data_IF_536637416779
#
_entry.id   IF_536637416779
#
_cell.length_a   1.000
_cell.length_b   1.000
_cell.length_c   1.000
_cell.angle_alpha   90.00
_cell.angle_beta   90.00
_cell.angle_gamma   90.00
#
_symmetry.space_group_name_H-M   'P 1'
#
loop_
_entity.id
_entity.type
_entity.pdbx_description
1 polymer ?
#
# COMPACT_ATOMS: atom_id res chain seq x y z
N UNK A 1 -0.57 -1.92 3.11
CA UNK A 1 -1.53 -1.67 4.06
C UNK A 1 -2.93 -2.22 3.09
N UNK A 2 -3.80 -2.56 3.69
CA UNK A 2 -5.02 -3.24 2.80
C UNK A 2 -5.98 -2.17 3.09
N UNK A 3 -6.69 -1.97 2.22
CA UNK A 3 -7.95 -0.85 2.33
C UNK A 3 -8.51 -1.29 2.80
N UNK A 4 -9.81 -0.58 3.84
CA UNK A 4 -10.65 -0.86 5.03
C UNK A 4 -11.78 -1.56 4.22
N UNK A 5 -12.31 -0.76 2.74
CA UNK A 5 -13.05 -1.46 2.50
C UNK A 5 -13.26 -3.44 1.72
N UNK A 6 -11.99 -3.26 1.60
CA UNK A 6 -11.66 -4.68 1.39
C UNK A 6 -12.49 -5.61 2.43
N UNK A 7 -13.15 -7.03 1.65
CA UNK A 7 -13.29 -7.04 0.66
C UNK A 7 -14.64 -6.69 0.17
N UNK A 8 -14.38 -5.87 -0.90
CA UNK A 8 -15.94 -5.23 -2.03
C UNK A 8 -16.08 -5.95 -3.42
N UNK A 9 -17.12 -5.99 -3.80
CA UNK A 9 -17.03 -6.07 -5.01
C UNK A 9 -16.32 -5.15 -6.20
N UNK A 10 -16.21 -5.55 -7.84
CA UNK A 10 -16.27 -4.34 -8.81
C UNK A 10 -17.11 -3.50 -8.65
N UNK A 11 -17.85 -3.89 -9.02
CA UNK A 11 -18.88 -2.30 -8.53
C UNK A 11 -19.26 -1.28 -7.83
N UNK A 12 -18.90 -2.13 -6.64
CA UNK A 12 -18.39 -0.68 -5.43
C UNK A 12 -17.60 -0.25 -5.10
N UNK A 13 -16.11 -0.78 -5.79
CA UNK A 13 -14.41 0.20 -6.11
C UNK A 13 -14.70 1.11 -7.36
N UNK A 14 -15.56 0.76 -8.53
CA UNK A 14 -15.83 1.20 -9.12
C UNK A 14 -16.78 2.46 -9.40
N UNK A 15 -17.89 2.56 -8.43
CA UNK A 15 -18.98 3.82 -8.00
C UNK A 15 -18.22 5.21 -7.83
N UNK A 16 -16.83 5.44 -6.96
CA UNK A 16 -15.98 6.47 -7.15
C UNK A 16 -14.64 6.25 -6.48
N UNK A 17 -13.84 7.75 -6.29
CA UNK A 17 -12.41 7.17 -6.07
C UNK A 17 -12.20 6.41 -5.51
N UNK A 18 -11.17 5.39 -5.83
CA UNK A 18 -10.59 4.68 -4.14
C UNK A 18 -9.56 5.52 -3.27
N UNK A 19 -9.35 5.84 -1.89
CA UNK A 19 -8.53 6.51 -1.30
C UNK A 19 -7.94 5.77 -0.09
N UNK A 20 -6.30 5.87 -0.24
CA UNK A 20 -5.18 5.46 0.82
C UNK A 20 -4.84 6.64 1.71
N UNK A 21 -6.07 7.45 1.79
CA UNK A 21 -5.91 8.73 3.00
C UNK A 21 -5.49 8.10 4.72
N UNK A 22 -5.85 7.12 5.04
CA UNK A 22 -5.55 6.62 6.34
C UNK A 22 -4.75 5.75 6.44
N UNK A 23 -3.22 5.58 5.19
CA UNK A 23 -2.54 5.13 5.12
C UNK A 23 -1.43 5.91 5.97
N UNK A 24 -0.78 5.41 6.69
CA UNK A 24 0.23 6.05 7.47
C UNK A 24 2.06 6.03 7.60
N UNK A 25 2.86 6.18 7.75
CA UNK A 25 4.10 5.96 7.51
C UNK A 25 5.05 5.52 8.84
N UNK A 26 5.76 4.86 9.05
CA UNK A 26 6.54 5.44 10.38
C UNK A 26 7.96 4.26 9.99
N UNK A 27 8.72 5.31 11.08
CA UNK A 27 10.39 5.45 11.28
C UNK A 27 10.65 4.20 12.35
N UNK A 28 9.71 3.98 12.99
CA UNK A 28 10.05 3.19 13.99
C UNK A 28 9.71 1.07 14.04
N UNK A 29 10.94 0.84 14.10
CA UNK A 29 11.10 -0.59 13.45
C UNK A 29 10.21 -1.79 14.56
N UNK A 30 9.88 -1.07 15.56
CA UNK A 30 8.81 -1.99 16.36
C UNK A 30 7.31 -2.16 16.26
N UNK A 31 6.73 -0.80 15.08
CA UNK A 31 5.48 -0.81 15.11
C UNK A 31 4.57 -1.84 15.18
N UNK A 32 3.86 -1.72 16.07
CA UNK A 32 2.86 -2.69 16.47
C UNK A 32 1.64 -2.52 15.55
N UNK A 33 1.22 -1.60 15.18
CA UNK A 33 -0.10 -0.25 14.98
C UNK A 33 -0.27 -1.12 13.17
N UNK A 34 0.49 -1.90 12.47
CA UNK A 34 0.61 -1.90 11.23
C UNK A 34 0.21 -0.91 10.16
N UNK A 35 1.11 0.20 10.79
CA UNK A 35 1.58 1.25 9.68
C UNK A 35 3.20 0.51 8.72
N UNK A 36 3.05 1.34 7.66
CA UNK A 36 3.80 1.00 6.87
C UNK A 36 5.47 1.48 7.48
N UNK A 37 6.67 0.64 7.93
CA UNK A 37 7.88 0.62 7.99
C UNK A 37 8.68 1.19 6.83
N UNK A 38 9.46 2.59 6.89
CA UNK A 38 10.11 3.13 5.89
C UNK A 38 11.44 3.30 6.73
N UNK A 39 12.85 3.30 6.10
CA UNK A 39 13.77 4.03 6.74
C UNK A 39 13.89 5.40 5.88
N UNK A 40 14.50 6.05 6.99
CA UNK A 40 14.33 7.61 6.50
C UNK A 40 15.76 8.09 5.22
N UNK A 41 15.53 8.74 4.60
CA UNK A 41 16.45 9.34 3.80
C UNK A 41 16.47 8.20 2.52
N UNK A 42 15.75 7.71 2.10
CA UNK A 42 15.49 6.65 0.87
C UNK A 42 14.69 6.75 0.57
N UNK A 43 14.56 6.05 -0.94
CA UNK A 43 13.76 6.50 -2.16
C UNK A 43 12.75 4.86 -2.05
N UNK A 44 11.57 5.63 -2.30
CA UNK A 44 10.60 4.68 -2.38
C UNK A 44 9.50 4.62 -3.61
N UNK A 45 8.62 3.77 -3.46
CA UNK A 45 7.79 3.53 -5.36
C UNK A 45 6.67 2.92 -4.41
N UNK A 46 5.25 3.70 -4.55
CA UNK A 46 4.27 3.12 -4.25
C UNK A 46 3.54 2.02 -5.46
N UNK A 47 3.02 1.14 -4.54
CA UNK A 47 2.48 0.10 -5.63
C UNK A 47 0.86 0.21 -5.42
N UNK A 48 0.16 -0.35 -6.60
CA UNK A 48 -1.12 -0.28 -5.92
C UNK A 48 -1.46 -1.93 -6.56
N UNK A 49 -2.31 -2.53 -5.85
CA UNK A 49 -2.09 -4.45 -5.95
C UNK A 49 -4.24 -4.44 -5.84
N UNK A 50 -4.07 -4.79 -7.15
CA UNK A 50 -5.77 -5.32 -6.98
C UNK A 50 -5.86 -7.03 -7.02
N UNK A 51 -6.40 -7.16 -6.20
CA UNK A 51 -6.28 -8.91 -5.75
C UNK A 51 -7.77 -9.72 -5.74
N UNK A 52 -7.98 -10.41 -6.90
CA UNK A 52 -9.30 -10.89 -6.54
C UNK A 52 -9.57 -12.25 -5.72
N UNK A 53 -10.58 -12.05 -4.78
CA UNK A 53 -10.60 -12.82 -3.61
C UNK A 53 -10.49 -14.19 -3.76
N UNK A 54 -10.52 -15.03 -4.75
CA UNK A 54 -9.96 -16.03 -4.71
C UNK A 54 -8.73 -16.39 -4.62
N UNK A 55 -7.58 -15.52 -4.65
CA UNK A 55 -6.24 -15.31 -4.44
C UNK A 55 -5.92 -14.83 -3.49
N UNK A 56 -7.07 -14.59 -2.34
CA UNK A 56 -6.47 -14.08 -0.97
C UNK A 56 -6.20 -14.51 0.07
N UNK A 57 -6.20 -15.88 -0.08
CA UNK A 57 -6.62 -16.87 1.25
C UNK A 57 -4.97 -16.29 2.65
N UNK A 58 -3.91 -16.11 1.81
CA UNK A 58 -2.58 -15.55 2.47
C UNK A 58 -2.48 -14.27 2.63
N UNK A 59 -3.19 -13.16 2.28
CA UNK A 59 -3.19 -11.92 2.15
C UNK A 59 -2.72 -11.63 3.84
N UNK A 60 -1.35 -10.99 4.02
CA UNK A 60 -0.63 -10.41 5.53
C UNK A 60 -0.21 -8.50 5.15
N UNK A 61 -0.43 -8.02 5.85
CA UNK A 61 0.71 -6.72 5.51
C UNK A 61 1.83 -7.03 5.61
N UNK A 62 2.44 -8.31 6.59
CA UNK A 62 3.68 -8.80 6.72
C UNK A 62 4.45 -9.94 5.38
N UNK A 63 3.44 -9.95 4.95
CA UNK A 63 3.60 -11.33 3.69
C UNK A 63 3.80 -10.60 2.85
N UNK A 64 4.71 -11.35 1.65
CA UNK A 64 4.71 -10.36 0.12
C UNK A 64 3.25 -10.91 -0.62
N UNK A 65 3.05 -10.16 -1.41
CA UNK A 65 2.04 -9.88 -2.27
C UNK A 65 1.87 -11.11 -3.55
N UNK A 66 0.85 -11.69 -3.23
CA UNK A 66 0.99 -13.34 -4.19
C UNK A 66 0.88 -13.20 -5.74
N UNK A 67 1.34 -13.65 -6.24
CA UNK A 67 2.03 -14.07 -7.68
C UNK A 67 0.38 -14.52 -8.75
N UNK A 68 -0.12 -14.15 -9.66
CA UNK A 68 -0.60 -15.25 -10.93
C UNK A 68 -1.93 -14.26 -11.38
N UNK A 69 -2.50 -14.69 -12.14
CA UNK A 69 -3.42 -13.82 -13.12
C UNK A 69 -4.89 -13.63 -12.03
N UNK A 70 -4.65 -13.21 -10.68
CA UNK A 70 -5.81 -13.10 -10.18
C UNK A 70 -5.24 -11.23 -9.25
N UNK A 71 -3.56 -11.03 -9.48
CA UNK A 71 -3.02 -10.11 -9.20
C UNK A 71 -2.75 -9.11 -10.58
N UNK A 72 -3.26 -7.88 -10.12
CA UNK A 72 -2.56 -7.02 -11.00
C UNK A 72 -2.29 -6.09 -9.94
N UNK A 73 -0.71 -5.34 -10.76
CA UNK A 73 -0.06 -4.38 -9.89
C UNK A 73 -0.22 -3.51 -10.84
N UNK A 74 0.29 -1.97 -10.19
CA UNK A 74 0.22 -0.49 -10.89
C UNK A 74 0.75 -0.32 -10.27
N UNK A 75 1.76 0.59 -11.07
CA UNK A 75 3.50 1.50 -10.28
C UNK A 75 2.89 3.12 -10.95
N UNK A 76 2.77 4.05 -10.62
CA UNK A 76 2.90 5.29 -10.90
C UNK A 76 4.27 6.22 -10.62
N UNK A 77 5.48 6.52 -11.64
CA UNK A 77 6.68 7.02 -11.38
C UNK A 77 6.45 8.19 -10.73
N UNK A 78 5.47 9.21 -10.68
CA UNK A 78 5.16 10.27 -10.47
C UNK A 78 4.89 10.12 -8.68
N UNK A 79 4.84 8.94 -8.43
CA UNK A 79 4.70 8.85 -6.97
C UNK A 79 5.70 8.33 -5.67
N UNK A 80 6.87 8.49 -6.86
CA UNK A 80 8.10 8.36 -6.45
C UNK A 80 8.71 9.14 -4.82
N UNK A 81 8.91 8.80 -4.02
CA UNK A 81 9.19 9.92 -2.68
C UNK A 81 10.55 9.67 -2.44
N UNK A 82 10.98 10.34 -1.27
CA UNK A 82 12.16 9.85 -0.60
C UNK A 82 11.60 10.38 0.79
N UNK A 83 11.87 9.23 1.72
CA UNK A 83 11.51 9.24 3.03
C UNK A 83 12.73 10.20 3.88
N UNK A 84 11.66 11.39 4.71
CA UNK A 84 12.60 12.13 6.20
C UNK A 84 11.54 12.20 7.07
N UNK A 85 12.15 12.88 8.12
CA UNK A 85 12.29 13.29 9.22
C UNK A 85 11.47 14.60 9.41
N UNK A 86 12.40 15.58 8.42
CA UNK A 86 12.08 16.96 8.37
C UNK A 86 12.31 17.18 6.80
N UNK A 87 12.04 17.91 6.42
CA UNK A 87 11.77 18.19 4.92
C UNK A 87 13.01 18.92 4.99
N UNK A 88 13.62 18.95 3.84
CA UNK A 88 14.77 19.58 3.14
C UNK A 88 15.23 20.19 2.21
N UNK A 89 14.25 20.67 1.32
CA UNK A 89 13.79 21.30 0.42
C UNK A 89 13.43 22.28 0.83
N UNK A 90 14.13 24.26 0.48
CA UNK A 90 14.11 25.12 1.01
C UNK A 90 12.74 26.05 0.00
#
# INVERSE_FOLDING_TARGET
YMHPDWPASGDTWMRQVVSFDKLKLTNNELDDQGHIILHSMHKYQPRVHVIRKDFSSDLSPTKPVPVGDGVKTFTFSETVFTTVTAYQNH
#
